data_IF_015345257960
#
_entry.id   IF_015345257960
#
_cell.length_a   1.000
_cell.length_b   1.000
_cell.length_c   1.000
_cell.angle_alpha   90.00
_cell.angle_beta   90.00
_cell.angle_gamma   90.00
#
_symmetry.space_group_name_H-M   'P 1'
#
loop_
_entity.id
_entity.type
_entity.pdbx_description
1 polymer ?
#
# COMPACT_ATOMS: atom_id res chain seq x y z
N UNK A 1 -7.87 14.87 10.45
CA UNK A 1 -7.67 13.82 10.54
C UNK A 1 -6.47 13.53 11.30
N UNK A 2 -5.89 11.82 11.40
CA UNK A 2 -5.01 11.59 11.91
C UNK A 2 -4.03 10.82 11.04
N UNK A 3 -2.66 10.23 10.93
CA UNK A 3 -1.96 10.12 9.87
C UNK A 3 -2.69 8.13 9.22
N UNK A 4 -2.74 7.84 10.48
CA UNK A 4 -3.73 6.13 10.63
C UNK A 4 -4.97 6.71 9.84
N UNK A 5 -5.60 6.91 9.65
CA UNK A 5 -6.83 7.17 8.82
C UNK A 5 -6.34 7.66 7.40
N UNK A 6 -5.48 8.89 7.42
CA UNK A 6 -5.56 9.40 5.60
C UNK A 6 -4.42 8.29 4.95
N UNK A 7 -4.04 7.43 5.47
CA UNK A 7 -3.00 6.42 4.89
C UNK A 7 -4.22 5.20 4.85
N UNK A 8 -5.03 4.89 5.45
CA UNK A 8 -5.84 4.08 5.56
C UNK A 8 -7.16 4.65 3.90
N UNK A 9 -7.49 5.45 4.30
CA UNK A 9 -8.64 6.17 3.04
C UNK A 9 -7.84 6.17 1.45
N UNK A 10 -6.37 6.38 1.76
CA UNK A 10 -5.47 6.13 0.10
C UNK A 10 -5.25 4.62 -0.04
N UNK A 11 -5.61 3.60 0.76
CA UNK A 11 -5.52 2.25 0.61
C UNK A 11 -6.88 2.13 -0.07
N UNK A 12 -7.87 2.56 0.78
CA UNK A 12 -9.53 2.64 0.14
C UNK A 12 -9.78 2.85 -0.96
N UNK A 13 -8.96 4.50 -1.88
CA UNK A 13 -9.31 4.47 -2.91
C UNK A 13 -8.10 4.29 -4.14
N UNK A 14 -7.78 2.81 -3.68
CA UNK A 14 -7.06 2.23 -4.65
C UNK A 14 -5.40 2.10 -4.93
N UNK A 15 -5.07 3.40 -3.71
CA UNK A 15 -3.32 3.37 -3.90
C UNK A 15 -2.64 1.75 -3.39
N UNK A 16 -1.69 1.52 -3.91
CA UNK A 16 -1.16 0.23 -3.63
C UNK A 16 0.33 0.19 -3.27
N UNK A 17 0.96 1.35 -3.31
CA UNK A 17 2.58 1.35 -2.77
C UNK A 17 2.51 2.39 -2.01
N UNK A 18 3.30 1.73 -0.86
CA UNK A 18 4.05 2.42 0.68
C UNK A 18 4.88 4.03 -0.03
N UNK A 19 5.29 3.97 -1.66
CA UNK A 19 6.07 4.99 -1.83
C UNK A 19 4.82 5.91 -2.41
N UNK A 20 4.30 5.55 -3.07
CA UNK A 20 3.04 6.41 -3.47
C UNK A 20 2.00 7.23 -2.49
N UNK A 21 1.92 6.36 -1.20
CA UNK A 21 1.46 7.12 -0.58
C UNK A 21 2.35 8.12 0.68
N UNK A 22 3.86 7.69 0.47
CA UNK A 22 4.39 8.90 1.35
C UNK A 22 4.62 10.07 0.50
N UNK A 23 4.84 10.18 -1.14
CA UNK A 23 4.61 10.75 -1.70
C UNK A 23 3.23 12.11 -1.89
N UNK A 24 2.36 11.34 -1.66
CA UNK A 24 0.86 11.68 -1.57
C UNK A 24 0.93 12.74 0.27
N UNK A 25 1.17 11.86 1.25
CA UNK A 25 1.14 12.47 2.10
C UNK A 25 2.30 13.62 3.09
N UNK A 26 3.27 13.60 1.89
CA UNK A 26 4.79 14.18 2.43
C UNK A 26 5.08 13.55 3.74
N UNK A 27 4.83 12.21 3.73
CA UNK A 27 5.85 11.12 4.78
C UNK A 27 6.92 10.64 4.15
N UNK A 28 7.88 9.80 4.73
CA UNK A 28 8.92 8.72 4.62
C UNK A 28 8.03 7.59 4.65
N UNK A 29 9.02 6.50 3.80
CA UNK A 29 8.19 5.38 2.94
C UNK A 29 7.88 4.59 4.36
N UNK A 30 9.03 4.74 4.95
CA UNK A 30 9.63 3.95 6.56
C UNK A 30 8.00 4.47 7.96
N UNK A 31 7.72 5.64 7.27
CA UNK A 31 6.70 6.02 8.67
C UNK A 31 5.60 5.48 8.11
N UNK A 32 5.23 5.09 6.79
CA UNK A 32 4.10 4.72 6.16
C UNK A 32 4.34 2.99 6.05
N UNK A 33 5.41 2.50 6.11
CA UNK A 33 5.26 0.91 6.57
C UNK A 33 4.81 0.72 7.88
N UNK A 34 5.16 1.67 9.04
CA UNK A 34 5.12 1.59 10.27
C UNK A 34 3.51 1.65 10.51
N UNK A 35 3.21 2.78 9.63
CA UNK A 35 1.22 2.84 9.58
C UNK A 35 0.51 1.47 9.41
N UNK A 36 1.15 0.63 7.86
CA UNK A 36 0.47 0.04 7.34
C UNK A 36 0.53 -1.15 8.60
N UNK A 37 1.93 -1.51 8.85
CA UNK A 37 1.67 -2.46 9.80
C UNK A 37 0.68 -2.61 11.42
N UNK A 38 0.68 -1.03 11.34
CA UNK A 38 -0.48 -0.98 12.57
C UNK A 38 -1.91 -1.63 12.11
N UNK A 39 -1.99 -0.89 10.93
CA UNK A 39 -3.15 -1.17 10.10
C UNK A 39 -3.52 -2.73 9.93
N UNK A 40 -2.75 -3.51 9.83
CA UNK A 40 -2.57 -4.84 9.33
C UNK A 40 -2.50 -5.43 10.65
N UNK A 41 -1.84 -5.53 11.55
CA UNK A 41 -2.00 -5.38 13.31
C UNK A 41 -3.70 -5.35 13.82
N UNK A 42 -4.36 -4.63 13.21
CA UNK A 42 -5.80 -4.27 13.67
C UNK A 42 -6.65 -4.84 12.74
N UNK A 43 -6.50 -5.99 11.59
CA UNK A 43 -7.00 -5.79 10.42
C UNK A 43 -8.04 -5.15 9.51
N UNK A 44 -7.21 -3.69 9.64
CA UNK A 44 -7.89 -2.76 8.58
C UNK A 44 -7.11 -3.03 7.29
N UNK A 45 -6.27 -3.76 6.69
CA UNK A 45 -5.49 -3.94 6.01
C UNK A 45 -4.98 -5.59 5.85
N UNK A 46 -4.59 -6.26 4.65
CA UNK A 46 -3.88 -7.70 4.83
C UNK A 46 -2.96 -7.38 3.53
N UNK A 47 -1.71 -7.49 3.54
CA UNK A 47 -0.56 -7.47 2.97
C UNK A 47 -0.81 -8.73 2.08
N UNK A 48 -1.07 -8.53 0.62
CA UNK A 48 -1.12 -9.63 -0.38
C UNK A 48 0.31 -9.67 -0.29
N UNK A 49 0.79 -10.87 -0.37
CA UNK A 49 1.82 -11.47 -1.09
C UNK A 49 1.83 -12.33 -2.39
N UNK A 50 2.41 -11.08 -3.26
CA UNK A 50 2.57 -11.49 -4.71
C UNK A 50 2.88 -13.08 -4.97
N UNK A 51 1.33 -13.51 -5.08
CA UNK A 51 1.58 -14.97 -5.62
C UNK A 51 2.30 -14.79 -7.43
N UNK A 52 2.38 -16.24 -8.10
CA UNK A 52 2.65 -16.13 -9.74
C UNK A 52 1.41 -15.57 -10.55
N UNK A 53 0.74 -15.02 -10.29
CA UNK A 53 -0.33 -14.25 -11.12
C UNK A 53 -0.02 -13.26 -11.50
N UNK A 54 1.08 -12.17 -11.20
CA UNK A 54 1.80 -10.97 -11.23
C UNK A 54 2.50 -11.43 -12.62
N UNK A 55 3.61 -12.51 -12.53
CA UNK A 55 3.93 -13.26 -13.98
C UNK A 55 3.07 -13.12 -14.71
N UNK A 56 2.26 -13.52 -15.26
CA UNK A 56 1.62 -14.10 -16.11
C UNK A 56 0.43 -13.08 -16.62
N UNK A 57 0.56 -11.48 -15.43
CA UNK A 57 -0.57 -10.66 -15.89
C UNK A 57 -0.82 -9.90 -16.92
N UNK A 58 -1.40 -9.71 -18.09
CA UNK A 58 -0.91 -8.74 -19.08
C UNK A 58 -0.43 -7.55 -19.32
N UNK A 59 -0.94 -7.02 -17.34
CA UNK A 59 -0.39 -5.83 -17.53
C UNK A 59 0.69 -5.33 -16.66
N UNK A 60 1.38 -6.39 -16.66
CA UNK A 60 3.07 -6.68 -15.58
C UNK A 60 3.81 -5.95 -16.09
N UNK A 61 3.68 -5.14 -17.64
CA UNK A 61 4.35 -3.88 -17.94
C UNK A 61 4.48 -2.80 -18.06
N UNK A 62 3.24 -2.27 -16.77
CA UNK A 62 2.13 -0.98 -16.19
C UNK A 62 2.41 -1.06 -14.62
N UNK A 63 1.93 -2.77 -14.39
CA UNK A 63 2.13 -2.80 -12.65
C UNK A 63 3.57 -2.94 -12.57
N UNK A 64 3.67 -2.30 -11.39
CA UNK A 64 5.30 -2.19 -10.58
C UNK A 64 5.44 -3.53 -9.73
N UNK A 65 4.42 -5.06 -9.92
CA UNK A 65 4.64 -6.05 -9.19
C UNK A 65 4.83 -6.08 -8.05
N UNK A 66 4.32 -4.58 -6.73
CA UNK A 66 4.08 -4.25 -5.32
C UNK A 66 2.57 -3.46 -5.08
N UNK A 67 1.98 -4.80 -4.38
CA UNK A 67 0.60 -4.25 -3.87
C UNK A 67 0.22 -3.90 -2.33
N UNK A 68 0.35 -3.45 -2.36
CA UNK A 68 -0.54 -3.45 -0.55
C UNK A 68 -2.11 -3.75 -0.53
#
# INVERSE_FOLDING_TARGET
MGKLDDVLELIKSGVRTSKEIAERLDLTVDEVEGIIKILESLGYVEKVEMGSSCQNCPLKKICPGSCV
#
